data_IF_297578643323
#
_entry.id   IF_297578643323
#
_cell.length_a   1.000
_cell.length_b   1.000
_cell.length_c   1.000
_cell.angle_alpha   90.00
_cell.angle_beta   90.00
_cell.angle_gamma   90.00
#
_symmetry.space_group_name_H-M   'P 1'
#
loop_
_entity.id
_entity.type
_entity.pdbx_description
1 polymer ?
#
# COMPACT_ATOMS: atom_id res chain seq x y z
N UNK A 1 -7.49 -1.38 -33.17
CA UNK A 1 -7.83 -2.72 -32.57
C UNK A 1 -8.24 -3.07 -31.28
N UNK A 2 -7.81 -2.11 -30.03
CA UNK A 2 -8.27 -2.24 -29.30
C UNK A 2 -9.68 -1.95 -29.03
N UNK A 3 -10.00 -0.64 -29.43
CA UNK A 3 -11.55 -0.14 -29.86
C UNK A 3 -12.57 -1.11 -30.52
N UNK A 4 -11.77 -1.82 -31.67
CA UNK A 4 -12.42 -2.22 -32.73
C UNK A 4 -12.94 -3.51 -31.70
N UNK A 5 -12.24 -4.21 -30.65
CA UNK A 5 -12.49 -5.62 -30.20
C UNK A 5 -13.41 -5.17 -29.26
N UNK A 6 -12.82 -4.22 -28.22
CA UNK A 6 -14.17 -3.81 -27.23
C UNK A 6 -15.60 -3.48 -27.29
N UNK A 7 -15.84 -3.28 -28.28
CA UNK A 7 -17.23 -2.47 -28.89
C UNK A 7 -17.63 -3.81 -29.79
N UNK A 8 -16.88 -4.89 -29.49
CA UNK A 8 -17.46 -6.24 -30.81
C UNK A 8 -18.57 -6.88 -29.49
N UNK A 9 -20.35 -6.10 -29.63
CA UNK A 9 -21.41 -7.01 -29.50
C UNK A 9 -21.25 -7.78 -28.84
N UNK A 10 -21.09 -9.15 -29.87
CA UNK A 10 -20.80 -10.91 -29.91
C UNK A 10 -19.43 -11.63 -29.52
N UNK A 11 -18.44 -10.43 -29.08
CA UNK A 11 -17.33 -11.19 -28.75
C UNK A 11 -17.32 -12.28 -27.82
N UNK A 12 -16.86 -13.72 -27.51
CA UNK A 12 -17.18 -14.26 -26.14
C UNK A 12 -16.06 -13.34 -25.06
N UNK A 13 -16.97 -13.55 -24.05
CA UNK A 13 -16.13 -12.63 -23.06
C UNK A 13 -15.16 -13.57 -22.64
N UNK A 14 -14.14 -12.29 -22.37
CA UNK A 14 -12.38 -13.06 -21.76
C UNK A 14 -12.15 -11.70 -20.71
N UNK A 15 -11.87 -12.58 -19.50
CA UNK A 15 -11.65 -11.93 -18.76
C UNK A 15 -10.37 -11.41 -17.95
N UNK A 16 -9.71 -10.50 -17.41
CA UNK A 16 -8.41 -10.48 -16.48
C UNK A 16 -8.48 -9.80 -15.43
N UNK A 17 -7.79 -10.51 -14.85
CA UNK A 17 -7.51 -9.64 -13.48
C UNK A 17 -6.33 -9.46 -13.32
N UNK A 18 -5.88 -7.92 -13.07
CA UNK A 18 -4.53 -7.47 -13.11
C UNK A 18 -4.37 -6.79 -11.33
N UNK A 19 -3.38 -6.95 -11.30
CA UNK A 19 -3.27 -6.29 -10.28
C UNK A 19 -1.72 -5.72 -9.93
N UNK A 20 -1.54 -4.38 -8.82
CA UNK A 20 -0.15 -4.25 -8.87
C UNK A 20 0.43 -5.51 -8.00
N UNK A 21 1.36 -4.94 -7.50
CA UNK A 21 2.32 -5.84 -6.66
C UNK A 21 2.43 -5.07 -4.86
N UNK A 22 3.01 -3.95 -4.89
CA UNK A 22 3.75 -3.59 -3.68
C UNK A 22 2.57 -2.60 -3.04
N UNK A 23 2.46 -2.28 -1.75
CA UNK A 23 1.14 -1.99 -1.12
C UNK A 23 0.09 -2.44 -1.50
N UNK A 24 -0.49 -3.33 -2.58
CA UNK A 24 -1.60 -3.79 -3.31
C UNK A 24 -1.79 -5.09 -2.86
N UNK A 25 -0.78 -6.19 -3.83
CA UNK A 25 -0.82 -7.93 -3.51
C UNK A 25 -0.25 -8.26 -1.96
N UNK A 26 1.24 -7.30 -2.34
CA UNK A 26 2.40 -7.51 -0.93
C UNK A 26 2.51 -6.17 0.07
N UNK A 27 3.25 -6.20 1.15
CA UNK A 27 4.11 -5.41 1.23
C UNK A 27 5.72 -5.68 1.48
N UNK A 28 6.80 -5.44 0.73
CA UNK A 28 8.04 -5.33 1.07
C UNK A 28 8.47 -4.48 1.64
N UNK A 29 9.98 -4.67 2.29
CA UNK A 29 10.83 -3.56 2.37
C UNK A 29 11.81 -3.45 1.46
N UNK A 30 11.70 -4.13 0.54
CA UNK A 30 12.67 -3.18 -1.25
C UNK A 30 12.43 -1.94 -0.51
N UNK A 31 13.98 -1.36 -1.33
CA UNK A 31 13.91 -0.04 -1.43
C UNK A 31 14.47 0.55 -2.68
N UNK A 32 14.67 1.55 -2.95
CA UNK A 32 14.91 1.74 -4.42
C UNK A 32 15.96 2.96 -3.64
N UNK A 33 17.51 2.89 -4.23
CA UNK A 33 18.55 3.58 -4.01
C UNK A 33 18.48 5.14 -5.06
N UNK A 34 18.29 6.13 -4.60
CA UNK A 34 18.56 6.91 -5.20
C UNK A 34 20.05 8.29 -5.03
N UNK A 35 20.41 8.64 -5.92
CA UNK A 35 21.98 9.43 -6.14
C UNK A 35 21.51 10.52 -6.77
N UNK A 36 21.55 11.88 -5.78
CA UNK A 36 21.34 13.25 -5.69
C UNK A 36 22.69 13.59 -7.34
N UNK A 37 22.72 14.66 -7.82
CA UNK A 37 23.46 15.38 -8.36
C UNK A 37 24.83 15.90 -7.75
N UNK A 38 24.59 16.36 -6.48
CA UNK A 38 25.29 16.64 -5.31
C UNK A 38 26.36 15.25 -4.88
N UNK A 39 24.97 14.19 -5.10
CA UNK A 39 26.51 12.81 -4.42
C UNK A 39 26.04 12.15 -3.68
N UNK A 40 24.55 12.61 -3.09
CA UNK A 40 23.87 12.28 -1.97
C UNK A 40 23.34 10.96 -2.26
N UNK A 41 23.49 10.04 -0.99
CA UNK A 41 22.93 9.05 -1.42
C UNK A 41 21.99 8.28 -0.38
N UNK A 42 20.81 8.27 -0.76
CA UNK A 42 19.45 7.43 -0.23
C UNK A 42 18.63 6.37 -0.24
N UNK A 43 17.66 5.98 0.72
CA UNK A 43 17.08 4.78 -0.07
C UNK A 43 15.25 5.07 0.02
N UNK A 44 14.73 4.97 -0.59
CA UNK A 44 13.23 5.32 -0.80
C UNK A 44 12.37 4.10 -0.67
N UNK A 45 11.21 3.59 -0.10
CA UNK A 45 10.65 2.71 0.05
C UNK A 45 9.65 2.66 -1.93
N UNK A 46 8.60 1.73 -2.10
CA UNK A 46 7.93 2.02 -3.61
C UNK A 46 6.74 3.16 -3.07
N UNK A 47 6.32 3.54 -2.06
CA UNK A 47 4.85 4.54 -1.81
C UNK A 47 5.45 5.71 -2.10
N UNK A 48 6.94 6.42 -1.91
CA UNK A 48 7.86 7.11 -1.80
C UNK A 48 8.38 7.58 -3.11
N UNK A 49 8.93 6.27 -3.64
CA UNK A 49 9.27 6.09 -5.26
C UNK A 49 8.39 6.75 -6.35
N UNK A 50 6.76 5.61 -5.98
CA UNK A 50 5.69 6.57 -6.49
C UNK A 50 5.05 7.97 -6.66
N UNK A 51 5.41 8.71 -5.69
CA UNK A 51 5.50 10.05 -5.27
C UNK A 51 5.98 10.80 -5.66
N UNK A 52 7.62 10.69 -5.81
CA UNK A 52 8.83 11.67 -5.86
C UNK A 52 9.70 11.17 -7.19
N UNK A 53 9.44 10.09 -8.16
CA UNK A 53 10.47 9.72 -8.70
C UNK A 53 10.20 10.68 -9.90
N UNK A 54 9.22 11.45 -10.26
CA UNK A 54 9.61 12.13 -11.05
C UNK A 54 9.50 13.91 -10.95
N UNK A 55 9.61 14.51 -9.74
CA UNK A 55 10.65 15.00 -8.96
C UNK A 55 12.01 15.02 -9.22
N UNK A 56 12.37 13.92 -8.46
CA UNK A 56 14.03 13.02 -8.14
C UNK A 56 14.46 13.12 -9.87
N UNK A 57 13.69 12.59 -10.60
CA UNK A 57 14.45 12.47 -11.63
C UNK A 57 14.25 13.92 -12.60
N UNK A 58 13.76 14.87 -12.55
CA UNK A 58 14.17 16.08 -12.85
C UNK A 58 15.08 17.12 -12.19
N UNK A 59 14.93 16.84 -10.84
CA UNK A 59 16.30 17.03 -10.21
C UNK A 59 17.36 16.54 -10.79
N UNK A 60 17.74 15.45 -11.85
CA UNK A 60 19.10 14.70 -12.21
C UNK A 60 19.37 13.78 -11.27
N UNK A 61 18.70 13.53 -10.36
CA UNK A 61 18.96 11.89 -9.76
C UNK A 61 18.65 10.91 -10.43
N UNK A 62 19.90 9.98 -9.85
CA UNK A 62 19.88 8.20 -10.68
C UNK A 62 19.18 7.42 -9.66
N UNK A 63 18.51 6.26 -10.17
CA UNK A 63 18.40 5.47 -8.88
C UNK A 63 19.20 4.11 -9.28
N UNK A 64 18.90 3.04 -8.25
CA UNK A 64 19.42 1.85 -8.10
C UNK A 64 18.06 1.12 -7.87
N UNK A 65 17.61 0.37 -8.77
CA UNK A 65 16.80 -0.55 -8.33
C UNK A 65 17.33 -2.34 -7.89
N UNK A 66 18.26 -2.60 -7.51
CA UNK A 66 18.72 -3.90 -7.11
C UNK A 66 17.99 -4.62 -6.12
N UNK A 67 17.38 -3.84 -5.04
CA UNK A 67 16.68 -4.00 -4.23
C UNK A 67 14.99 -4.42 -4.36
N UNK A 68 14.83 -3.86 -5.64
CA UNK A 68 13.59 -3.90 -6.22
C UNK A 68 13.45 -4.89 -7.11
N UNK A 69 14.46 -5.80 -7.47
CA UNK A 69 14.61 -7.29 -8.16
C UNK A 69 14.48 -7.88 -7.24
N UNK A 70 14.17 -7.71 -5.73
CA UNK A 70 13.95 -8.74 -4.90
C UNK A 70 12.88 -8.72 -3.97
N UNK A 71 12.34 -9.67 -3.46
CA UNK A 71 11.25 -8.91 -2.50
C UNK A 71 11.71 -9.46 -1.00
N UNK A 72 12.22 -8.08 -0.42
CA UNK A 72 12.63 -8.41 0.87
C UNK A 72 11.30 -8.18 1.81
N UNK A 73 11.32 -9.13 2.81
CA UNK A 73 10.55 -9.34 4.05
C UNK A 73 9.57 -8.86 3.51
N UNK A 74 8.86 -9.86 2.46
CA UNK A 74 7.54 -9.45 2.26
C UNK A 74 6.07 -10.08 2.40
N UNK A 75 5.29 -9.81 2.39
CA UNK A 75 3.92 -9.75 3.48
C UNK A 75 2.67 -9.78 2.76
N UNK A 76 1.47 -10.22 2.78
CA UNK A 76 0.92 -10.28 2.50
C UNK A 76 -0.33 -8.70 2.37
N UNK A 77 -0.18 -8.20 1.31
CA UNK A 77 -1.36 -6.87 1.31
C UNK A 77 -2.50 -6.52 1.91
N UNK A 78 -2.80 -5.81 1.42
CA UNK A 78 -4.52 -5.25 1.41
C UNK A 78 -5.57 -6.02 0.52
N UNK A 79 -5.25 -6.48 -0.53
CA UNK A 79 -5.82 -7.24 -1.60
C UNK A 79 -5.53 -8.36 -1.96
N UNK A 80 -4.50 -9.44 -1.26
CA UNK A 80 -4.46 -10.51 -0.89
C UNK A 80 -5.39 -11.46 -0.91
N UNK A 81 -6.35 -11.36 -0.70
CA UNK A 81 -7.27 -11.99 -0.24
C UNK A 81 -8.34 -11.86 -1.12
N UNK A 82 -8.29 -10.98 -2.50
CA UNK A 82 -8.82 -11.01 -3.75
C UNK A 82 -8.10 -11.76 -4.60
N UNK A 83 -6.79 -12.06 -4.75
CA UNK A 83 -6.16 -13.25 -4.90
C UNK A 83 -6.47 -14.61 -4.66
N UNK A 84 -6.64 -14.56 -3.55
CA UNK A 84 -6.91 -16.20 -2.92
C UNK A 84 -8.39 -16.63 -3.51
N UNK A 85 -9.58 -15.08 -3.24
CA UNK A 85 -10.80 -15.72 -4.29
C UNK A 85 -10.70 -16.04 -5.67
N UNK A 86 -10.32 -14.93 -6.41
CA UNK A 86 -9.56 -15.23 -7.68
C UNK A 86 -9.30 -16.68 -7.86
N UNK A 87 -8.37 -17.25 -6.95
CA UNK A 87 -7.28 -18.63 -7.41
C UNK A 87 -8.22 -19.80 -6.91
N UNK A 88 -9.22 -19.60 -6.28
CA UNK A 88 -10.09 -20.62 -5.73
C UNK A 88 -11.20 -20.86 -6.59
N UNK A 89 -11.69 -19.64 -7.64
CA UNK A 89 -12.55 -19.68 -8.22
C UNK A 89 -12.36 -19.74 -9.62
N UNK A 90 -11.84 -19.13 -9.88
CA UNK A 90 -10.98 -18.97 -11.79
C UNK A 90 -10.15 -19.74 -12.44
N UNK A 91 -8.88 -20.11 -10.58
CA UNK A 91 -7.47 -20.23 -11.13
C UNK A 91 -6.80 -18.80 -11.53
N UNK A 92 -5.08 -19.18 -11.84
CA UNK A 92 -4.36 -18.18 -11.75
C UNK A 92 -4.09 -18.12 -13.59
N UNK A 93 -4.70 -18.47 -14.26
CA UNK A 93 -4.29 -18.38 -16.22
C UNK A 93 -4.37 -17.05 -16.12
N UNK A 94 -5.58 -16.74 -16.50
CA UNK A 94 -5.96 -14.92 -16.41
C UNK A 94 -5.65 -13.87 -15.48
N UNK A 95 -4.50 -14.34 -14.35
CA UNK A 95 -4.52 -13.31 -13.25
C UNK A 95 -3.06 -12.69 -13.63
N UNK A 96 -2.90 -11.54 -14.06
CA UNK A 96 -1.64 -11.00 -13.68
C UNK A 96 -1.01 -9.71 -12.56
N UNK A 97 0.21 -10.05 -12.59
CA UNK A 97 1.17 -8.89 -11.88
C UNK A 97 1.79 -7.84 -13.01
N UNK A 98 1.04 -6.98 -12.28
CA UNK A 98 1.37 -5.20 -13.46
C UNK A 98 2.29 -4.45 -12.07
N UNK A 99 3.61 -4.22 -12.08
CA UNK A 99 4.18 -3.22 -11.45
C UNK A 99 5.03 -2.44 -11.62
N UNK A 100 5.74 -1.49 -11.58
CA UNK A 100 6.65 -0.40 -11.67
C UNK A 100 7.75 -0.64 -11.87
N UNK A 101 8.21 -2.04 -10.90
CA UNK A 101 9.87 -2.68 -10.84
C UNK A 101 10.09 -2.70 -12.33
N UNK A 102 11.16 -3.20 -12.37
CA UNK A 102 11.88 -3.50 -13.60
C UNK A 102 11.45 -5.01 -13.69
N UNK A 103 11.61 -5.29 -14.96
CA UNK A 103 11.43 -6.60 -15.43
C UNK A 103 11.95 -7.53 -14.67
N UNK A 104 13.71 -7.67 -14.35
CA UNK A 104 14.31 -8.37 -14.08
C UNK A 104 13.88 -8.87 -12.51
N UNK A 105 12.80 -8.00 -11.93
CA UNK A 105 11.88 -8.38 -10.88
C UNK A 105 11.21 -9.85 -10.92
N UNK A 106 10.45 -10.02 -11.93
CA UNK A 106 9.48 -11.49 -12.28
C UNK A 106 10.29 -12.59 -11.68
N UNK A 107 11.37 -12.83 -12.05
CA UNK A 107 11.45 -13.97 -11.20
C UNK A 107 11.70 -14.23 -10.06
N UNK A 108 11.62 -13.21 -9.40
CA UNK A 108 11.48 -12.70 -7.80
C UNK A 108 10.53 -13.30 -7.52
N UNK A 109 9.59 -12.08 -8.11
CA UNK A 109 8.24 -12.18 -7.90
C UNK A 109 7.32 -13.60 -7.81
N UNK A 110 7.76 -14.29 -8.58
CA UNK A 110 7.22 -15.59 -9.28
C UNK A 110 7.59 -16.81 -7.85
N UNK A 111 9.11 -16.81 -7.42
CA UNK A 111 9.26 -17.37 -6.65
C UNK A 111 8.58 -17.08 -5.23
N UNK A 112 8.01 -15.85 -5.10
CA UNK A 112 7.47 -15.53 -4.31
C UNK A 112 6.38 -16.17 -3.33
N UNK A 113 5.24 -15.61 -4.85
CA UNK A 113 3.72 -16.80 -5.06
C UNK A 113 4.24 -18.34 -4.90
N UNK A 114 5.31 -18.60 -5.65
CA UNK A 114 4.91 -19.93 -5.82
C UNK A 114 5.50 -20.38 -4.05
N UNK A 115 5.93 -19.83 -3.24
CA UNK A 115 6.56 -20.29 -2.16
C UNK A 115 4.98 -20.69 -1.43
N UNK A 116 4.53 -19.04 -1.40
CA UNK A 116 3.12 -18.97 -0.57
C UNK A 116 2.00 -20.02 -1.73
N UNK A 117 2.43 -20.97 -2.07
CA UNK A 117 1.64 -21.61 -3.15
C UNK A 117 0.22 -21.19 -4.46
N UNK A 118 0.94 -20.15 -4.96
CA UNK A 118 -0.05 -19.41 -5.76
C UNK A 118 0.95 -20.05 -7.19
N UNK A 119 0.61 -20.41 -7.98
CA UNK A 119 0.99 -20.54 -9.19
C UNK A 119 1.08 -19.73 -10.18
N UNK A 120 1.57 -18.14 -10.49
CA UNK A 120 1.21 -17.47 -11.42
C UNK A 120 2.04 -17.82 -12.33
N UNK A 121 1.91 -17.75 -13.53
CA UNK A 121 2.80 -17.93 -14.91
C UNK A 121 3.96 -16.50 -14.77
N UNK A 122 4.99 -16.94 -15.09
CA UNK A 122 5.87 -16.05 -15.10
C UNK A 122 5.41 -15.19 -16.44
N UNK A 123 4.93 -15.11 -17.36
CA UNK A 123 4.72 -14.66 -18.49
C UNK A 123 3.18 -13.56 -18.50
N UNK A 124 2.48 -14.27 -17.24
CA UNK A 124 1.76 -13.02 -16.31
C UNK A 124 2.57 -11.90 -15.64
N UNK A 125 3.41 -11.92 -15.10
CA UNK A 125 4.24 -11.01 -14.04
C UNK A 125 5.13 -10.17 -15.19
N UNK A 126 5.07 -8.84 -15.20
CA UNK A 126 5.36 -7.71 -15.98
C UNK A 126 5.42 -6.51 -14.76
N UNK A 127 6.85 -6.38 -14.73
CA UNK A 127 7.58 -5.03 -14.59
C UNK A 127 7.54 -4.09 -15.63
N UNK A 128 7.21 -3.08 -15.11
CA UNK A 128 7.20 -2.20 -16.49
C UNK A 128 8.90 -1.03 -16.63
N UNK A 129 9.44 -0.85 -15.60
CA UNK A 129 10.54 -0.59 -14.75
C UNK A 129 9.49 1.16 -14.97
N UNK A 130 8.51 1.74 -14.89
CA UNK A 130 7.98 3.27 -14.99
C UNK A 130 6.78 2.90 -13.92
N UNK A 131 7.50 4.34 -12.98
CA UNK A 131 6.16 4.34 -12.51
C UNK A 131 5.03 5.69 -12.85
N UNK A 132 4.57 5.36 -14.33
CA UNK A 132 4.18 6.47 -14.68
C UNK A 132 2.74 5.80 -15.00
N UNK A 133 1.25 6.63 -14.25
CA UNK A 133 0.00 5.74 -14.56
C UNK A 133 -0.13 5.50 -16.11
N UNK A 134 0.24 6.03 -17.17
CA UNK A 134 0.72 6.42 -18.62
C UNK A 134 0.90 4.60 -19.20
N UNK A 135 1.81 4.25 -18.19
CA UNK A 135 2.98 2.84 -18.83
C UNK A 135 1.83 1.91 -18.13
N UNK A 136 1.26 1.91 -16.85
CA UNK A 136 -0.06 0.74 -16.38
C UNK A 136 -1.87 0.97 -17.25
N UNK A 137 -1.98 2.23 -17.84
CA UNK A 137 -2.92 2.26 -18.68
C UNK A 137 -2.49 1.54 -20.18
N UNK A 138 -1.48 1.88 -20.82
CA UNK A 138 -1.19 1.71 -21.87
C UNK A 138 -0.57 0.14 -22.23
N UNK A 139 0.13 -0.97 -21.12
CA UNK A 139 -0.17 -2.11 -20.78
C UNK A 139 -1.68 -3.18 -20.80
N UNK A 140 -3.06 -2.19 -20.71
CA UNK A 140 -4.08 -2.29 -20.04
C UNK A 140 -4.40 -2.53 -22.10
N UNK A 141 -4.41 -1.56 -22.36
CA UNK A 141 -4.51 -1.04 -23.61
C UNK A 141 -4.48 -2.24 -24.55
N UNK A 142 -2.78 -2.53 -24.54
CA UNK A 142 -2.40 -3.83 -25.21
C UNK A 142 -3.28 -4.77 -24.91
N UNK A 143 -4.03 -4.95 -23.94
CA UNK A 143 -4.82 -6.63 -23.39
C UNK A 143 -6.07 -6.42 -23.94
N UNK A 144 -6.49 -5.03 -23.97
CA UNK A 144 -8.07 -4.99 -24.94
C UNK A 144 -7.26 -5.23 -26.55
N UNK A 145 -6.20 -5.64 -26.81
CA UNK A 145 -6.17 -5.33 -28.36
C UNK A 145 -5.72 -6.78 -28.36
N UNK A 146 -5.54 -7.51 -27.36
CA UNK A 146 -5.34 -9.00 -27.59
C UNK A 146 -6.74 -9.40 -27.09
N UNK A 147 -7.67 -8.75 -27.16
CA UNK A 147 -9.19 -9.57 -26.67
C UNK A 147 -9.77 -9.60 -25.85
N UNK A 148 -9.08 -8.98 -24.71
CA UNK A 148 -9.56 -9.10 -23.06
C UNK A 148 -10.64 -7.83 -23.32
N UNK A 149 -12.03 -8.35 -22.93
CA UNK A 149 -13.16 -7.32 -22.57
C UNK A 149 -13.73 -7.55 -21.27
N UNK A 150 -13.44 -7.99 -20.13
CA UNK A 150 -13.90 -7.76 -19.29
C UNK A 150 -12.79 -8.13 -18.16
N UNK A 151 -12.52 -6.71 -17.05
CA UNK A 151 -11.26 -5.97 -16.78
C UNK A 151 -11.68 -6.27 -15.39
N UNK A 152 -11.18 -6.62 -14.38
CA UNK A 152 -10.18 -6.42 -12.84
C UNK A 152 -9.10 -5.85 -12.82
N UNK A 153 -8.98 -4.84 -12.51
CA UNK A 153 -7.88 -3.79 -11.76
C UNK A 153 -8.10 -3.59 -10.35
N UNK A 154 -6.33 -3.93 -9.63
CA UNK A 154 -6.14 -3.07 -8.52
C UNK A 154 -5.24 -2.64 -8.59
N UNK A 155 -5.08 -1.42 -8.14
CA UNK A 155 -3.62 -0.29 -7.58
C UNK A 155 -3.84 -0.01 -6.09
N UNK A 156 -3.01 0.69 -5.75
CA UNK A 156 -2.87 1.77 -4.27
C UNK A 156 -2.69 2.77 -4.41
N UNK A 157 -2.17 3.01 -5.63
CA UNK A 157 -2.19 4.50 -6.71
C UNK A 157 -3.00 4.87 -7.02
N UNK A 158 -3.56 6.20 -6.32
CA UNK A 158 -4.43 6.63 -7.13
C UNK A 158 -4.53 7.29 -8.72
N UNK A 159 -3.39 7.76 -8.98
CA UNK A 159 -3.01 7.92 -10.38
C UNK A 159 -3.36 6.45 -11.24
N UNK A 160 -2.76 5.59 -11.08
CA UNK A 160 -2.95 4.57 -11.40
C UNK A 160 -4.28 3.83 -11.90
N UNK A 161 -5.04 4.00 -10.50
CA UNK A 161 -6.73 3.83 -11.00
C UNK A 161 -7.35 4.84 -11.58
N UNK A 162 -7.00 6.00 -11.56
CA UNK A 162 -7.39 6.80 -12.81
C UNK A 162 -7.46 6.36 -13.69
N UNK A 163 -6.15 6.42 -14.43
CA UNK A 163 -5.71 6.64 -15.57
C UNK A 163 -5.99 4.93 -16.56
N UNK A 164 -6.00 4.08 -15.90
CA UNK A 164 -6.79 3.02 -16.00
C UNK A 164 -8.08 2.79 -16.41
N UNK A 165 -8.74 3.98 -15.31
CA UNK A 165 -10.41 3.94 -15.30
C UNK A 165 -10.41 4.56 -16.52
N UNK A 166 -10.12 5.75 -16.82
CA UNK A 166 -10.01 6.44 -18.20
C UNK A 166 -9.78 5.67 -18.99
N UNK A 167 -9.04 4.83 -19.69
CA UNK A 167 -8.16 4.49 -20.48
C UNK A 167 -9.89 3.07 -21.09
N UNK A 168 -10.26 1.92 -19.93
CA UNK A 168 -11.35 1.18 -19.92
C UNK A 168 -12.40 1.53 -20.13
N UNK A 169 -12.98 3.04 -19.56
CA UNK A 169 -14.49 3.64 -20.29
C UNK A 169 -14.31 4.14 -21.74
N UNK A 170 -13.17 4.66 -22.37
CA UNK A 170 -12.98 4.81 -23.66
C UNK A 170 -12.67 3.65 -24.15
N UNK A 171 -12.81 2.19 -24.16
CA UNK A 171 -12.78 1.50 -24.90
C UNK A 171 -13.93 0.70 -24.69
N UNK A 172 -15.01 1.19 -23.55
CA UNK A 172 -16.32 0.65 -23.82
C UNK A 172 -16.35 -0.62 -23.54
N UNK A 173 -15.84 -1.40 -22.26
CA UNK A 173 -15.08 -2.52 -21.90
C UNK A 173 -15.95 -2.69 -20.66
N UNK A 174 -16.30 -3.95 -20.56
CA UNK A 174 -16.91 -4.38 -18.94
C UNK A 174 -15.66 -4.29 -17.95
N UNK A 175 -15.45 -3.43 -17.04
CA UNK A 175 -14.42 -3.27 -16.13
C UNK A 175 -14.75 -3.06 -14.19
N UNK A 176 -14.42 -3.36 -13.59
CA UNK A 176 -13.91 -2.82 -12.06
C UNK A 176 -12.65 -2.64 -11.76
N UNK A 177 -12.68 -1.71 -11.34
CA UNK A 177 -11.48 -0.57 -11.14
C UNK A 177 -11.45 -0.42 -9.68
N UNK A 178 -10.69 -1.04 -8.59
CA UNK A 178 -10.39 -1.07 -7.60
C UNK A 178 -9.10 -0.45 -7.03
N UNK A 179 -9.46 0.97 -6.42
CA UNK A 179 -8.25 1.44 -5.53
C UNK A 179 -8.00 0.44 -3.94
N UNK A 180 -6.78 0.00 -3.84
CA UNK A 180 -5.96 -0.72 -2.88
C UNK A 180 -6.11 0.33 -1.55
N UNK A 181 -6.50 0.02 -0.38
CA UNK A 181 -6.47 0.80 0.51
C UNK A 181 -5.82 -0.41 1.87
N UNK A 182 -5.19 0.19 2.87
CA UNK A 182 -5.20 -0.14 4.08
C UNK A 182 -6.34 0.65 4.68
N UNK A 183 -7.16 -0.45 5.80
CA UNK A 183 -7.59 0.40 6.76
C UNK A 183 -6.83 1.33 7.76
N UNK A 184 -7.47 2.64 7.83
CA UNK A 184 -6.79 4.01 8.96
C UNK A 184 -6.35 3.04 10.17
N UNK A 185 -7.16 2.42 10.64
CA UNK A 185 -6.94 1.09 11.77
C UNK A 185 -5.70 0.35 11.64
N UNK A 186 -5.53 -0.31 10.36
CA UNK A 186 -4.64 -1.67 10.62
C UNK A 186 -3.16 -0.72 10.04
N UNK A 187 -3.30 0.45 9.23
CA UNK A 187 -1.90 1.56 8.95
C UNK A 187 -1.33 1.42 10.37
N UNK A 188 -2.48 2.12 11.18
CA UNK A 188 -1.90 2.22 12.00
C UNK A 188 -1.39 2.06 13.10
N UNK A 189 -1.80 0.21 13.43
CA UNK A 189 -1.19 -0.37 13.96
C UNK A 189 -0.11 -1.29 13.55
N UNK A 190 0.27 -1.17 12.11
CA UNK A 190 1.09 -1.42 11.61
C UNK A 190 2.37 -0.63 11.80
N UNK A 191 2.30 0.89 11.70
CA UNK A 191 2.87 1.80 11.95
C UNK A 191 3.76 1.56 13.06
N UNK A 192 2.66 1.66 14.43
CA UNK A 192 3.03 1.21 15.79
C UNK A 192 3.99 0.15 15.93
N UNK A 193 3.27 -0.86 15.62
CA UNK A 193 4.03 -2.17 15.49
C UNK A 193 5.66 -2.33 14.99
N UNK A 194 5.75 -1.75 14.19
CA UNK A 194 7.20 -1.50 13.27
C UNK A 194 7.79 -1.01 13.93
N UNK A 195 7.47 0.35 14.97
CA UNK A 195 8.17 1.37 15.80
C UNK A 195 8.38 0.84 17.26
N UNK A 196 7.50 -0.39 17.54
CA UNK A 196 7.79 -0.78 18.96
C UNK A 196 8.82 -1.94 18.77
N UNK A 197 8.85 -2.97 17.46
CA UNK A 197 9.67 -4.06 17.09
C UNK A 197 11.15 -3.08 17.12
N UNK A 198 11.10 -1.99 16.71
CA UNK A 198 12.99 -1.12 16.57
C UNK A 198 13.54 -0.65 17.84
N UNK A 199 12.30 -0.51 18.25
CA UNK A 199 12.59 0.71 19.98
C UNK A 199 12.72 -0.22 21.12
N UNK A 200 12.11 -1.12 21.27
CA UNK A 200 12.09 -1.18 22.87
C UNK A 200 12.37 -2.52 23.73
N UNK A 201 12.17 -4.07 22.36
CA UNK A 201 11.57 -5.60 22.95
C UNK A 201 10.80 -5.99 23.36
N UNK A 202 9.44 -4.93 22.95
CA UNK A 202 8.17 -5.03 22.94
C UNK A 202 7.77 -5.67 21.78
N UNK A 203 7.46 -6.94 21.18
CA UNK A 203 7.41 -7.54 20.03
C UNK A 203 6.52 -7.04 19.08
N UNK A 204 5.25 -6.44 19.58
CA UNK A 204 4.01 -6.13 19.23
C UNK A 204 3.07 -4.95 20.02
N UNK A 205 2.06 -4.45 19.44
CA UNK A 205 0.81 -3.50 20.27
C UNK A 205 -0.02 -4.71 20.78
N UNK A 206 -0.22 -5.53 20.27
CA UNK A 206 -0.95 -6.53 20.91
C UNK A 206 -0.24 -7.30 21.93
N UNK A 207 1.10 -7.14 22.54
CA UNK A 207 1.61 -7.47 23.72
C UNK A 207 1.45 -6.13 24.69
N UNK A 208 1.92 -5.02 24.46
CA UNK A 208 1.79 -3.99 24.77
C UNK A 208 0.31 -3.65 25.52
N UNK A 209 -0.58 -3.53 24.74
CA UNK A 209 -2.09 -3.60 24.96
C UNK A 209 -2.47 -4.81 26.11
N UNK A 210 -2.23 -5.75 25.66
CA UNK A 210 -2.21 -7.17 26.93
C UNK A 210 -1.54 -6.81 28.31
N UNK A 211 -0.56 -6.18 28.19
CA UNK A 211 0.66 -6.04 29.77
C UNK A 211 -0.08 -4.77 30.38
N UNK A 212 -0.61 -3.93 29.62
CA UNK A 212 -1.26 -2.72 29.90
C UNK A 212 -2.60 -3.08 30.66
N UNK A 213 -3.82 -3.90 29.80
CA UNK A 213 -4.59 -4.56 30.89
C UNK A 213 -4.40 -5.27 31.75
N UNK A 214 -3.01 -6.27 32.01
CA UNK A 214 -2.74 -6.30 33.50
C UNK A 214 -2.73 -5.27 34.59
N UNK A 215 -1.89 -4.20 34.27
CA UNK A 215 -1.54 -3.25 35.21
C UNK A 215 -2.82 -1.97 35.92
N UNK A 216 -4.03 -2.12 34.64
CA UNK A 216 -4.63 -1.51 34.82
C UNK A 216 -6.39 -1.54 35.15
N UNK A 217 -6.17 -3.19 35.72
CA UNK A 217 -6.98 -3.74 36.13
C UNK A 217 -8.18 -4.08 34.81
N UNK A 218 -8.69 -5.02 34.70
CA UNK A 218 -9.27 -5.13 33.17
C UNK A 218 -10.88 -4.92 33.47
N UNK A 219 -10.98 -3.76 33.41
CA UNK A 219 -12.79 -3.49 33.66
C UNK A 219 -13.38 -4.16 32.09
N UNK A 220 -13.99 -5.10 32.58
CA UNK A 220 -14.39 -6.18 31.94
C UNK A 220 -15.01 -5.71 30.31
N UNK A 221 -14.53 -6.33 29.40
CA UNK A 221 -15.39 -6.40 27.93
C UNK A 221 -16.03 -5.36 27.56
N UNK A 222 -14.94 -4.28 27.39
CA UNK A 222 -15.12 -3.06 26.45
C UNK A 222 -13.53 -3.25 26.09
N UNK A 223 -13.20 -3.27 24.53
CA UNK A 223 -12.44 -2.46 23.63
C UNK A 223 -12.29 -1.19 23.92
N UNK A 224 -11.57 -0.42 24.92
CA UNK A 224 -11.63 1.34 24.88
C UNK A 224 -10.01 1.07 24.06
N UNK A 225 -10.40 1.14 22.52
CA UNK A 225 -8.93 1.97 21.94
C UNK A 225 -8.44 3.02 22.59
N UNK A 226 -8.03 3.30 22.78
CA UNK A 226 -7.49 4.57 23.63
C UNK A 226 -6.47 4.83 22.46
N UNK A 227 -7.64 6.26 21.72
CA UNK A 227 -7.13 7.31 21.11
C UNK A 227 -6.82 8.03 21.86
N UNK A 228 -5.52 8.65 22.01
CA UNK A 228 -5.16 9.60 22.71
C UNK A 228 -5.43 11.05 22.33
N UNK A 229 -6.52 11.37 23.27
CA UNK A 229 -6.99 12.77 23.35
C UNK A 229 -6.07 14.18 22.72
N UNK A 230 -4.90 13.83 22.94
CA UNK A 230 -4.42 15.54 22.53
C UNK A 230 -2.66 14.63 22.25
N UNK A 231 -2.01 15.18 21.40
CA UNK A 231 -0.81 15.37 20.69
C UNK A 231 0.32 14.98 21.77
N UNK A 232 -0.27 15.54 23.51
CA UNK A 232 0.85 15.58 24.38
C UNK A 232 0.70 14.16 25.33
N UNK A 233 -0.98 13.55 25.14
CA UNK A 233 -1.09 12.14 25.51
C UNK A 233 -0.41 11.02 24.62
N UNK A 234 -0.63 11.24 22.97
CA UNK A 234 0.82 10.63 22.57
C UNK A 234 2.03 10.63 22.62
N UNK A 235 2.48 11.79 22.94
CA UNK A 235 3.86 12.31 23.35
C UNK A 235 4.50 11.54 25.12
N UNK A 236 3.34 11.36 25.65
CA UNK A 236 3.81 10.83 27.03
C UNK A 236 3.35 9.53 27.32
N UNK A 237 2.64 9.00 26.23
CA UNK A 237 2.42 7.19 26.11
C UNK A 237 3.81 7.10 24.98
N UNK A 238 4.39 7.64 24.26
CA UNK A 238 5.80 7.19 23.76
C UNK A 238 7.16 6.89 24.03
N UNK A 239 6.62 8.23 25.08
CA UNK A 239 8.04 8.42 26.51
C UNK A 239 7.92 6.84 27.38
N UNK A 240 6.42 6.58 27.87
CA UNK A 240 6.38 5.40 28.70
C UNK A 240 6.61 3.63 27.69
N UNK A 241 6.71 3.84 27.05
CA UNK A 241 6.78 3.18 25.58
C UNK A 241 7.99 2.77 25.53
N UNK A 242 9.19 4.17 25.04
CA UNK A 242 10.44 3.75 24.98
C UNK A 242 11.47 4.40 25.95
N UNK A 243 10.80 4.32 27.18
CA UNK A 243 11.94 4.52 28.35
C UNK A 243 11.92 6.53 28.47
N UNK A 244 12.44 6.95 29.96
CA UNK A 244 13.15 8.29 29.76
C UNK A 244 14.51 8.24 29.88
N UNK A 245 15.30 8.76 28.85
CA UNK A 245 16.87 9.41 29.20
C UNK A 245 17.15 9.39 27.36
N UNK A 246 18.50 9.42 27.90
CA UNK A 246 19.32 10.13 25.85
C UNK A 246 18.95 9.17 25.08
N UNK A 247 18.31 7.96 25.20
CA UNK A 247 17.82 7.15 24.12
C UNK A 247 16.55 7.56 23.82
N UNK A 248 15.47 7.25 24.61
CA UNK A 248 14.55 8.07 24.61
C UNK A 248 14.14 9.24 23.70
N UNK A 249 14.90 10.11 24.28
CA UNK A 249 14.69 11.62 23.96
C UNK A 249 15.12 11.76 22.04
N UNK A 250 16.05 11.05 21.89
CA UNK A 250 16.67 10.98 20.27
C UNK A 250 15.84 9.76 19.59
N UNK A 251 15.16 8.57 20.20
CA UNK A 251 13.72 8.43 19.95
C UNK A 251 13.09 9.23 19.15
N UNK A 252 12.64 9.89 20.11
CA UNK A 252 10.79 10.95 20.17
C UNK A 252 11.43 12.37 19.23
N UNK A 253 12.61 12.63 19.28
CA UNK A 253 13.01 13.44 18.25
C UNK A 253 12.80 13.15 16.97
N UNK A 254 13.12 12.03 16.55
CA UNK A 254 13.37 11.19 15.53
C UNK A 254 11.38 11.13 14.79
N UNK A 255 10.68 10.64 15.95
CA UNK A 255 9.03 10.21 15.54
C UNK A 255 8.51 11.37 15.67
N UNK A 256 8.93 12.84 16.38
CA UNK A 256 8.26 13.78 15.86
C UNK A 256 8.44 14.46 14.41
N UNK A 257 10.09 14.18 14.53
CA UNK A 257 10.32 14.75 13.08
C UNK A 257 9.50 14.19 11.49
N UNK A 258 8.96 12.80 11.64
CA UNK A 258 8.47 11.96 10.54
C UNK A 258 6.90 11.68 10.74
N UNK A 259 6.15 11.59 12.15
CA UNK A 259 5.42 11.38 12.64
C UNK A 259 4.13 12.48 12.80
N UNK A 260 4.66 13.55 13.10
CA UNK A 260 3.86 14.64 13.40
C UNK A 260 2.87 15.06 12.41
N UNK A 261 2.82 15.16 11.32
CA UNK A 261 2.07 15.67 10.05
C UNK A 261 1.07 14.53 10.24
N UNK A 262 1.46 13.09 10.39
CA UNK A 262 0.40 11.88 9.86
C UNK A 262 -0.77 12.62 11.34
N UNK A 263 0.05 12.73 12.60
CA UNK A 263 -1.07 12.71 14.13
C UNK A 263 -1.86 13.93 13.66
N UNK A 264 -1.20 15.36 13.52
CA UNK A 264 -1.52 16.51 13.09
C UNK A 264 -3.32 16.27 12.24
N UNK A 265 -2.87 15.15 11.25
CA UNK A 265 -4.11 15.21 10.24
C UNK A 265 -4.87 14.28 10.28
N UNK A 266 -4.43 13.30 11.43
CA UNK A 266 -5.60 12.28 12.40
C UNK A 266 -6.07 13.15 13.49
N UNK A 267 -5.79 13.69 14.25
CA UNK A 267 -6.51 14.36 15.04
C UNK A 267 -7.12 15.93 14.37
N UNK A 268 -7.14 16.40 13.46
CA UNK A 268 -7.63 17.39 12.88
C UNK A 268 -9.00 16.54 12.27
N UNK A 269 -8.85 15.49 11.54
CA UNK A 269 -10.20 14.48 11.25
C UNK A 269 -10.98 13.87 12.77
N UNK A 270 -10.36 13.71 13.34
CA UNK A 270 -10.85 13.54 14.75
C UNK A 270 -11.64 14.47 15.33
N UNK A 271 -10.81 15.84 14.96
CA UNK A 271 -11.66 16.83 15.84
C UNK A 271 -12.99 17.44 14.92
N UNK A 272 -12.84 17.38 13.73
CA UNK A 272 -13.95 17.54 12.76
C UNK A 272 -14.74 16.38 12.78
N UNK A 273 -14.87 15.11 12.84
CA UNK A 273 -15.47 13.93 13.66
C UNK A 273 -16.43 14.41 14.59
N UNK A 274 -16.01 14.91 15.76
CA UNK A 274 -16.85 15.35 16.46
C UNK A 274 -17.46 16.13 16.80
N UNK A 275 -16.70 17.27 15.69
CA UNK A 275 -17.73 18.54 15.92
C UNK A 275 -18.90 18.35 14.92
N UNK A 276 -19.02 17.50 13.93
CA UNK A 276 -19.89 16.90 12.83
C UNK A 276 -20.84 15.85 13.92
N UNK A 277 -20.33 15.50 14.54
CA UNK A 277 -21.52 14.12 15.81
C UNK A 277 -21.95 15.17 16.70
N UNK A 278 -21.62 16.35 17.47
CA UNK A 278 -21.77 17.25 18.13
C UNK A 278 -23.21 18.05 17.82
N UNK A 279 -22.96 18.69 16.26
CA UNK A 279 -24.08 19.44 15.54
C UNK A 279 -25.17 18.39 15.40
N UNK A 280 -24.88 17.27 14.71
CA UNK A 280 -26.15 16.36 14.20
C UNK A 280 -26.66 15.88 15.44
N UNK A 281 -26.22 15.85 17.23
CA UNK A 281 -27.02 15.82 18.23
C UNK A 281 -27.49 16.59 18.77
N UNK A 282 -27.43 18.26 18.21
CA UNK A 282 -28.06 19.58 18.19
C UNK A 282 -29.27 19.77 17.27
N UNK A 283 -29.13 18.82 16.52
CA UNK A 283 -29.98 19.34 14.84
C UNK A 283 -31.50 17.99 15.65
N UNK A 284 -30.85 17.31 16.62
CA UNK A 284 -32.02 16.36 16.53
C UNK A 284 -33.06 16.52 18.54
N UNK A 285 -32.46 17.77 18.50
CA UNK A 285 -33.20 18.64 19.80
C UNK A 285 -34.20 19.80 19.34
#
# INVERSE_FOLDING_TARGET
>A
KALQNGRKSNAPRKEIYTMDLDDTLIRSKSKVGVETLDGNTFKINATEFAKRAGELESEGAKFDFTEFEKIVDGKKGPLFKVLENINAKKGLNDFFILTARPAAAAPAIKKFFDALGYKIPLKNITGLGDGKPQAKAGWIMGKAAEGYNDFYFADDHIGNVKAVKDVLSQLDVKSKVQQAKFSKAKTFDIIINDMIKESAGIETYKEYSAARAKTVGASKGRFNFFIPASAEDFTGLLYKMLGKGKKGDAQMAFLKTNLLDTYDRAESAVTQAKIAAANDFKALK
#
